data_IF_398761118506
#
_entry.id   IF_398761118506
#
_cell.length_a   1.000
_cell.length_b   1.000
_cell.length_c   1.000
_cell.angle_alpha   90.00
_cell.angle_beta   90.00
_cell.angle_gamma   90.00
#
_symmetry.space_group_name_H-M   'P 1'
#
loop_
_entity.id
_entity.type
_entity.pdbx_description
1 polymer ?
#
# COMPACT_ATOMS: atom_id res chain seq x y z
N UNK A 1 -10.18 -12.36 -6.34
CA UNK A 1 -9.52 -11.20 -6.39
C UNK A 1 -8.71 -11.17 -5.17
N UNK A 2 -7.80 -11.05 -5.51
CA UNK A 2 -6.46 -11.40 -4.29
C UNK A 2 -6.34 -9.40 -4.12
N UNK A 3 -6.37 -9.24 -2.62
CA UNK A 3 -6.77 -7.88 -2.64
C UNK A 3 -5.30 -7.41 -2.13
N UNK A 4 -5.00 -5.56 -3.05
CA UNK A 4 -3.71 -5.27 -2.98
C UNK A 4 -3.47 -4.89 -2.12
N UNK A 5 -1.59 -4.50 -2.03
CA UNK A 5 -1.39 -3.81 -0.62
C UNK A 5 -1.60 -2.43 -0.74
N UNK A 6 -1.95 -1.72 1.07
CA UNK A 6 -3.03 -0.47 1.08
C UNK A 6 -1.69 0.37 1.31
N UNK A 7 -2.44 1.40 1.49
CA UNK A 7 -1.03 2.51 2.12
C UNK A 7 0.16 2.18 3.00
N UNK A 8 -0.09 1.74 4.37
CA UNK A 8 0.47 1.10 5.39
C UNK A 8 1.76 0.33 4.97
N UNK A 9 1.20 -0.75 4.16
CA UNK A 9 2.42 -1.82 3.89
C UNK A 9 3.88 -1.01 2.87
N UNK A 10 3.16 0.22 2.22
CA UNK A 10 3.48 0.66 0.70
C UNK A 10 4.78 1.54 1.75
N UNK A 11 4.27 2.23 2.61
CA UNK A 11 4.84 3.13 3.65
C UNK A 11 5.61 2.43 4.32
N UNK A 12 5.63 1.11 4.95
CA UNK A 12 6.38 0.18 5.88
C UNK A 12 7.68 -0.05 4.71
N UNK A 13 7.29 -0.81 3.75
CA UNK A 13 8.23 -0.57 2.38
C UNK A 13 9.39 -0.11 2.53
N UNK A 14 8.91 1.46 2.23
CA UNK A 14 9.46 2.70 1.65
C UNK A 14 10.53 3.38 2.32
N UNK A 15 9.96 2.89 4.13
CA UNK A 15 10.67 3.53 5.34
C UNK A 15 11.25 2.58 5.81
N UNK A 16 11.82 1.20 5.26
CA UNK A 16 12.96 0.38 5.68
C UNK A 16 13.79 0.25 4.19
N UNK A 17 13.28 0.31 3.43
CA UNK A 17 14.19 0.30 2.26
C UNK A 17 14.84 1.79 2.09
N UNK A 18 14.68 2.96 2.38
CA UNK A 18 14.88 3.69 2.96
C UNK A 18 16.17 4.02 3.88
N UNK A 19 16.25 3.37 4.77
CA UNK A 19 17.52 3.16 6.00
C UNK A 19 18.52 2.58 5.43
N UNK A 20 18.11 1.25 4.38
CA UNK A 20 18.66 -0.08 3.97
C UNK A 20 19.13 0.39 2.35
N UNK A 21 18.71 1.39 1.79
CA UNK A 21 19.41 1.01 0.47
C UNK A 21 19.98 2.09 -0.18
N UNK A 22 19.62 3.21 0.59
CA UNK A 22 19.94 4.97 0.82
C UNK A 22 21.88 4.69 0.53
N UNK A 23 22.59 5.47 0.01
CA UNK A 23 24.04 5.45 -0.88
C UNK A 23 24.62 4.42 -1.07
N UNK A 24 23.98 3.41 -1.34
CA UNK A 24 24.65 1.65 -2.12
C UNK A 24 24.72 2.19 -3.24
N UNK A 25 26.06 1.83 -4.35
CA UNK A 25 26.29 1.66 -5.41
C UNK A 25 25.55 0.50 -5.96
N UNK A 26 24.48 0.83 -6.97
CA UNK A 26 24.40 -0.34 -7.68
C UNK A 26 25.05 -1.51 -8.27
N UNK A 27 25.80 -2.66 -8.36
CA UNK A 27 26.91 -3.17 -8.91
C UNK A 27 26.16 -3.84 -10.30
N UNK A 28 25.26 -4.34 -10.37
CA UNK A 28 24.91 -5.57 -11.38
C UNK A 28 23.05 -5.23 -11.15
N UNK A 29 22.11 -5.78 -12.11
CA UNK A 29 20.90 -5.80 -11.88
C UNK A 29 20.70 -7.24 -12.82
N UNK A 30 19.69 -8.54 -12.39
CA UNK A 30 19.39 -9.41 -12.96
C UNK A 30 18.01 -9.58 -12.52
N UNK A 31 17.02 -10.22 -14.18
CA UNK A 31 15.74 -10.16 -13.89
C UNK A 31 15.42 -11.85 -14.31
N UNK A 32 14.50 -12.15 -13.98
CA UNK A 32 14.22 -13.37 -13.98
C UNK A 32 13.86 -13.98 -15.26
N UNK A 33 12.50 -13.26 -15.30
CA UNK A 33 11.47 -13.36 -16.25
C UNK A 33 11.11 -11.72 -16.80
N UNK A 34 9.95 -11.85 -17.31
CA UNK A 34 9.77 -10.38 -17.91
C UNK A 34 8.01 -9.76 -16.75
N UNK A 35 7.86 -10.68 -16.06
CA UNK A 35 6.71 -10.80 -14.84
C UNK A 35 6.37 -9.48 -15.01
N UNK A 36 6.98 -8.68 -14.04
CA UNK A 36 7.42 -7.60 -13.57
C UNK A 36 7.47 -6.35 -14.43
N UNK A 37 8.15 -6.73 -15.48
CA UNK A 37 8.98 -5.54 -16.55
C UNK A 37 7.84 -5.61 -17.87
N UNK A 38 6.99 -5.12 -17.64
CA UNK A 38 5.66 -5.33 -19.08
C UNK A 38 5.83 -4.03 -19.99
N UNK A 39 6.48 -3.29 -19.21
CA UNK A 39 7.35 -1.92 -20.02
C UNK A 39 8.35 -1.75 -21.31
N UNK A 40 8.72 -3.22 -21.05
CA UNK A 40 9.62 -3.24 -21.46
C UNK A 40 9.68 -4.75 -22.86
N UNK A 41 10.92 -4.70 -23.41
CA UNK A 41 10.83 -5.95 -24.89
C UNK A 41 11.56 -6.86 -24.14
N UNK A 42 12.59 -6.14 -23.40
CA UNK A 42 13.85 -7.35 -23.13
C UNK A 42 14.28 -7.08 -21.49
N UNK A 43 14.59 -7.73 -20.82
CA UNK A 43 15.19 -7.70 -19.66
C UNK A 43 15.95 -6.74 -19.35
N UNK A 44 17.13 -6.93 -20.40
CA UNK A 44 18.63 -6.22 -20.29
C UNK A 44 18.46 -4.65 -20.33
N UNK A 45 16.97 -4.19 -21.39
CA UNK A 45 17.17 -3.10 -21.35
C UNK A 45 16.35 -1.99 -19.71
N UNK A 46 15.51 -2.72 -19.10
CA UNK A 46 15.74 -2.45 -17.67
C UNK A 46 16.51 -2.48 -17.11
N UNK A 47 17.38 -3.87 -17.14
CA UNK A 47 18.95 -3.56 -15.65
C UNK A 47 20.01 -2.90 -16.03
N UNK A 48 20.09 -2.94 -17.62
CA UNK A 48 21.10 -1.86 -17.53
C UNK A 48 20.83 -0.47 -17.20
N UNK A 49 20.05 -0.26 -17.36
CA UNK A 49 19.59 1.38 -16.38
C UNK A 49 19.94 1.33 -15.04
N UNK A 50 20.12 0.51 -14.59
CA UNK A 50 20.17 0.85 -13.24
C UNK A 50 22.08 0.67 -11.85
N UNK A 51 22.71 -0.10 -13.41
CA UNK A 51 23.91 -0.75 -13.15
C UNK A 51 24.97 0.51 -13.27
N UNK A 52 25.51 0.79 -12.12
CA UNK A 52 26.73 1.94 -11.53
C UNK A 52 25.81 2.90 -11.10
N UNK A 53 24.96 2.65 -11.16
CA UNK A 53 24.30 4.23 -10.36
C UNK A 53 24.39 3.74 -8.57
N UNK A 54 23.83 5.36 -7.93
CA UNK A 54 23.88 5.26 -6.57
C UNK A 54 22.44 5.21 -6.37
N UNK A 55 21.65 4.72 -4.89
CA UNK A 55 21.21 5.17 -4.57
C UNK A 55 21.27 6.42 -3.93
N UNK A 56 20.40 7.72 -4.05
CA UNK A 56 20.02 8.86 -3.44
C UNK A 56 18.96 9.32 -2.42
N UNK A 57 17.96 8.50 -2.97
CA UNK A 57 16.89 8.52 -2.01
C UNK A 57 15.59 7.64 -1.74
N UNK A 58 14.35 7.56 -1.35
CA UNK A 58 13.76 6.63 -1.36
C UNK A 58 11.91 7.21 -1.20
N UNK A 59 11.53 7.30 -1.93
CA UNK A 59 9.96 7.95 -1.54
C UNK A 59 9.00 6.98 -1.61
N UNK A 60 7.30 7.45 -0.91
CA UNK A 60 6.59 7.00 -1.73
C UNK A 60 6.01 8.12 -2.19
N UNK A 61 5.03 7.62 -3.40
CA UNK A 61 4.18 8.44 -4.13
C UNK A 61 3.02 7.61 -4.32
N UNK A 62 1.79 8.40 -3.78
CA UNK A 62 0.76 7.83 -3.67
C UNK A 62 1.04 6.18 -2.84
N UNK A 63 0.60 4.99 -4.09
CA UNK A 63 0.57 3.50 -3.76
C UNK A 63 2.26 2.85 -4.48
N UNK A 64 2.78 4.20 -5.24
CA UNK A 64 4.53 3.61 -5.73
C UNK A 64 5.43 3.93 -4.50
N UNK A 65 6.48 2.97 -4.18
CA UNK A 65 7.99 3.35 -4.07
C UNK A 65 8.81 3.54 -5.09
N UNK A 66 9.02 5.19 -4.53
CA UNK A 66 10.19 5.33 -6.20
C UNK A 66 11.68 5.71 -5.32
N UNK A 67 12.41 5.09 -5.83
CA UNK A 67 13.96 5.13 -5.41
C UNK A 67 14.56 5.94 -6.60
N UNK A 68 14.98 7.11 -5.95
CA UNK A 68 15.57 7.57 -6.71
C UNK A 68 17.69 7.41 -7.01
N UNK A 69 17.90 7.59 -8.41
CA UNK A 69 19.33 7.29 -8.82
C UNK A 69 20.07 8.30 -8.80
N UNK A 70 20.96 8.13 -8.69
CA UNK A 70 22.30 9.51 -9.13
C UNK A 70 22.38 9.63 -10.70
N UNK A 71 21.70 9.26 -11.56
CA UNK A 71 21.53 9.67 -13.11
C UNK A 71 20.32 9.90 -13.24
N UNK A 72 19.76 10.69 -12.42
CA UNK A 72 18.20 11.37 -12.98
C UNK A 72 17.69 10.39 -13.14
N UNK A 73 17.61 9.27 -12.83
CA UNK A 73 16.42 8.38 -13.14
C UNK A 73 15.99 7.91 -11.90
N UNK A 74 14.53 7.83 -12.03
CA UNK A 74 13.92 7.06 -11.14
C UNK A 74 13.56 5.74 -11.10
N UNK A 75 13.95 4.53 -10.03
CA UNK A 75 13.17 3.31 -10.16
C UNK A 75 12.33 3.08 -9.67
N UNK A 76 10.65 3.11 -10.19
CA UNK A 76 9.72 2.88 -9.67
C UNK A 76 9.42 1.25 -9.37
N UNK A 77 8.01 1.48 -8.25
CA UNK A 77 7.75 -0.13 -7.54
C UNK A 77 6.41 0.38 -7.73
N UNK A 78 5.95 -0.48 -8.56
CA UNK A 78 4.20 -0.77 -7.90
C UNK A 78 4.35 -2.31 -7.71
N UNK A 79 3.67 -2.69 -6.24
CA UNK A 79 3.70 -4.29 -5.48
C UNK A 79 2.33 -4.68 -6.08
N UNK A 80 1.81 -4.36 -6.17
CA UNK A 80 0.40 -5.42 -6.67
C UNK A 80 -0.24 -6.45 -4.97
N UNK A 81 -0.31 -7.18 -5.35
CA UNK A 81 -1.05 -8.25 -4.65
C UNK A 81 -0.08 -9.16 -4.00
N UNK A 82 1.13 -9.28 -4.38
CA UNK A 82 2.08 -9.89 -4.08
C UNK A 82 3.70 -9.52 -4.56
N UNK A 83 4.13 -8.53 -4.98
CA UNK A 83 5.29 -7.84 -5.50
C UNK A 83 5.80 -7.54 -3.87
N UNK A 84 7.26 -7.48 -3.83
CA UNK A 84 7.92 -7.98 -2.06
C UNK A 84 9.65 -7.26 -2.40
N UNK A 85 9.66 -6.37 -2.19
CA UNK A 85 10.71 -5.98 -2.22
C UNK A 85 11.62 -6.39 -0.71
N UNK A 86 12.91 -7.12 -0.91
CA UNK A 86 13.53 -7.55 -0.53
C UNK A 86 14.63 -7.33 0.43
N UNK A 87 15.66 -6.97 1.37
CA UNK A 87 16.87 -7.06 1.53
C UNK A 87 17.64 -8.71 1.72
N UNK A 88 18.47 -8.61 1.13
CA UNK A 88 19.11 -10.48 1.35
C UNK A 88 20.33 -10.24 1.42
N UNK A 89 21.59 -11.09 2.23
CA UNK A 89 23.04 -11.14 1.83
C UNK A 89 23.06 -12.15 0.33
N UNK A 90 24.02 -11.68 0.04
CA UNK A 90 24.27 -12.57 -1.10
C UNK A 90 24.48 -13.86 -0.70
N UNK A 91 24.84 -14.24 0.31
CA UNK A 91 24.98 -15.63 0.39
C UNK A 91 23.66 -16.56 0.91
N UNK A 92 22.82 -15.64 0.59
CA UNK A 92 21.24 -16.13 1.77
C UNK A 92 20.42 -17.04 -0.32
N UNK A 93 20.13 -17.83 0.08
CA UNK A 93 19.49 -18.65 -1.40
C UNK A 93 18.02 -17.92 -2.10
N UNK A 94 18.07 -17.56 -3.54
CA UNK A 94 16.85 -16.73 -3.94
C UNK A 94 15.44 -17.80 -3.46
N UNK A 95 14.60 -17.01 -3.01
CA UNK A 95 13.40 -18.15 -2.84
C UNK A 95 12.63 -17.83 -3.81
N UNK A 96 12.01 -18.39 -3.90
CA UNK A 96 10.75 -18.98 -5.32
C UNK A 96 9.69 -17.56 -5.25
N UNK A 97 9.72 -17.24 -7.13
CA UNK A 97 9.46 -16.22 -6.77
C UNK A 97 10.05 -14.35 -7.12
N UNK A 98 11.46 -14.82 -6.95
CA UNK A 98 12.73 -13.92 -7.29
C UNK A 98 12.25 -13.51 -8.48
N UNK A 99 11.80 -12.20 -8.55
CA UNK A 99 12.12 -11.81 -10.16
C UNK A 99 13.12 -11.02 -10.70
N UNK A 100 13.54 -9.97 -9.61
CA UNK A 100 14.64 -9.10 -9.81
C UNK A 100 15.87 -9.27 -8.75
N UNK A 101 16.79 -8.88 -9.27
CA UNK A 101 18.08 -8.91 -8.01
C UNK A 101 18.76 -7.64 -8.40
N UNK A 102 18.79 -6.79 -7.63
CA UNK A 102 19.56 -5.36 -7.96
C UNK A 102 21.00 -5.43 -6.51
N UNK A 103 22.26 -6.62 -7.41
CA UNK A 103 23.42 -6.28 -6.53
C UNK A 103 23.88 -4.95 -5.89
N UNK A 104 24.37 -4.92 -4.97
CA UNK A 104 25.14 -3.83 -4.27
C UNK A 104 26.45 -3.78 -3.97
N UNK A 105 27.23 -2.76 -4.55
CA UNK A 105 28.93 -2.96 -4.57
C UNK A 105 29.43 -3.53 -2.76
N UNK A 106 28.26 -3.48 -1.86
CA UNK A 106 28.25 -3.77 -0.52
C UNK A 106 27.39 -3.81 -0.05
N UNK A 107 27.06 -4.36 0.71
CA UNK A 107 25.97 -4.83 1.71
C UNK A 107 25.00 -5.25 1.14
N UNK A 108 25.30 -6.59 0.15
CA UNK A 108 24.30 -7.46 0.09
C UNK A 108 23.07 -6.66 -1.24
N UNK A 109 21.98 -7.20 -1.48
CA UNK A 109 21.00 -7.32 -2.52
C UNK A 109 19.72 -6.86 -2.34
N UNK A 110 18.88 -6.34 -3.15
CA UNK A 110 17.43 -6.30 -2.89
C UNK A 110 16.78 -6.88 -3.96
N UNK A 111 16.06 -7.62 -3.54
CA UNK A 111 15.64 -8.56 -4.47
C UNK A 111 14.24 -8.71 -4.72
N UNK A 112 13.41 -8.51 -5.42
CA UNK A 112 12.03 -8.27 -6.11
C UNK A 112 11.35 -9.50 -6.00
N UNK A 113 11.05 -9.89 -5.24
CA UNK A 113 10.28 -11.21 -5.03
C UNK A 113 8.68 -11.32 -5.46
N UNK A 114 7.93 -11.74 -6.13
CA UNK A 114 6.65 -11.71 -6.90
C UNK A 114 5.92 -13.13 -7.27
N UNK A 115 5.13 -13.83 -6.26
CA UNK A 115 4.92 -15.18 -6.62
C UNK A 115 3.44 -15.49 -7.90
N UNK A 116 2.71 -13.72 -8.07
CA UNK A 116 1.82 -14.12 -8.97
C UNK A 116 2.04 -12.86 -10.17
N UNK A 117 3.07 -12.22 -10.55
CA UNK A 117 3.95 -11.43 -11.23
C UNK A 117 2.17 -10.33 -11.21
N UNK A 118 2.08 -9.67 -9.96
CA UNK A 118 1.56 -8.62 -9.86
C UNK A 118 1.69 -7.43 -9.94
N UNK A 119 3.07 -7.36 -9.25
CA UNK A 119 3.64 -6.25 -9.34
C UNK A 119 4.34 -5.53 -10.38
N UNK A 120 4.98 -4.24 -10.79
CA UNK A 120 5.44 -3.72 -11.66
C UNK A 120 6.57 -3.70 -11.54
N UNK A 121 8.07 -2.93 -12.34
CA UNK A 121 8.96 -2.21 -12.12
C UNK A 121 9.55 -1.88 -13.54
N UNK A 122 9.61 -0.58 -13.46
CA UNK A 122 10.05 0.47 -14.29
C UNK A 122 10.99 1.46 -13.91
N UNK A 123 11.87 1.83 -15.24
CA UNK A 123 12.69 3.10 -14.89
C UNK A 123 12.34 4.14 -15.74
N UNK A 124 12.58 5.50 -15.47
CA UNK A 124 12.00 6.64 -16.25
C UNK A 124 12.84 7.33 -15.76
N UNK A 125 12.96 8.94 -16.67
CA UNK A 125 13.35 9.83 -16.15
C UNK A 125 12.55 10.82 -14.94
N UNK A 126 13.52 11.93 -13.82
CA UNK A 126 12.72 12.11 -13.08
C UNK A 126 11.63 13.45 -13.39
N UNK A 127 11.72 13.99 -14.43
CA UNK A 127 10.70 15.15 -15.29
C UNK A 127 9.79 14.30 -15.91
N UNK A 128 9.46 13.32 -16.12
CA UNK A 128 8.98 11.84 -16.65
C UNK A 128 8.10 11.30 -15.79
N UNK A 129 8.21 11.29 -14.57
CA UNK A 129 7.51 10.55 -13.68
C UNK A 129 5.82 10.50 -13.81
N UNK A 130 5.25 11.89 -13.75
CA UNK A 130 3.88 11.86 -14.14
C UNK A 130 3.56 11.90 -15.10
N UNK A 131 3.91 11.77 -16.12
CA UNK A 131 3.58 11.01 -17.27
C UNK A 131 3.55 9.65 -17.36
N UNK A 132 4.88 8.54 -16.50
CA UNK A 132 4.99 7.57 -16.82
C UNK A 132 3.70 7.37 -15.73
N UNK A 133 3.27 7.60 -14.78
CA UNK A 133 2.03 7.23 -13.91
C UNK A 133 1.17 8.57 -13.69
N UNK A 134 0.09 8.43 -14.62
CA UNK A 134 -0.84 9.75 -14.77
C UNK A 134 -1.53 9.44 -13.74
N UNK A 135 -2.01 8.18 -13.40
CA UNK A 135 -3.08 7.93 -11.85
C UNK A 135 -2.95 9.04 -10.65
N UNK A 136 -1.51 9.13 -10.92
CA UNK A 136 -0.94 9.62 -8.83
C UNK A 136 -1.62 11.49 -9.32
N UNK A 137 -1.52 11.68 -10.16
CA UNK A 137 -2.31 13.27 -10.25
C UNK A 137 -3.39 13.33 -9.71
N UNK A 138 -4.43 12.23 -9.95
CA UNK A 138 -6.03 12.71 -9.63
C UNK A 138 -5.75 11.45 -7.83
N UNK A 139 -4.94 11.13 -7.16
CA UNK A 139 -5.12 10.85 -6.21
C UNK A 139 -5.48 11.99 -5.42
N UNK A 140 -6.25 11.33 -4.17
CA UNK A 140 -6.86 12.45 -3.52
C UNK A 140 -6.18 12.54 -2.23
N UNK A 141 -6.76 12.69 -0.90
CA UNK A 141 -5.90 13.01 0.28
C UNK A 141 -5.23 11.84 1.20
N UNK A 142 -3.70 12.03 1.14
CA UNK A 142 -3.40 11.23 1.58
C UNK A 142 -2.84 11.21 3.11
N UNK A 143 -3.40 10.11 4.21
CA UNK A 143 -3.53 10.19 5.21
C UNK A 143 -2.25 10.13 6.16
N UNK A 144 -1.29 9.88 5.30
CA UNK A 144 -0.16 9.32 6.21
C UNK A 144 1.07 10.51 5.21
N UNK A 145 1.31 11.20 3.91
CA UNK A 145 2.23 12.15 3.63
C UNK A 145 1.73 13.81 4.05
N UNK A 146 0.51 13.98 4.29
CA UNK A 146 -0.08 14.97 4.58
C UNK A 146 -0.98 15.35 6.05
N UNK A 147 -1.18 16.27 6.75
CA UNK A 147 -1.95 16.10 7.83
C UNK A 147 -3.20 16.81 6.91
N UNK A 148 -4.35 15.52 7.44
CA UNK A 148 -5.28 16.03 6.52
C UNK A 148 -6.44 16.49 7.63
N UNK A 149 -7.15 17.94 7.21
CA UNK A 149 -7.93 18.69 8.15
C UNK A 149 -9.44 17.85 7.97
N UNK A 150 -10.00 17.58 8.91
CA UNK A 150 -11.15 17.03 9.11
C UNK A 150 -12.45 18.11 8.58
N UNK A 151 -12.15 19.46 8.47
CA UNK A 151 -12.95 20.40 7.83
C UNK A 151 -13.03 20.38 6.55
N UNK A 152 -11.67 20.28 5.72
CA UNK A 152 -11.62 20.16 4.08
C UNK A 152 -12.18 18.53 3.74
N UNK A 153 -11.73 17.53 3.98
CA UNK A 153 -12.28 16.10 4.24
C UNK A 153 -13.91 16.34 4.28
N UNK A 154 -14.22 16.99 5.43
CA UNK A 154 -15.73 17.07 5.44
C UNK A 154 -16.61 18.44 4.33
N UNK A 155 -16.14 18.93 3.78
CA UNK A 155 -16.13 19.76 2.97
C UNK A 155 -16.16 18.65 1.49
N UNK A 156 -15.25 18.02 1.04
CA UNK A 156 -15.08 16.90 0.06
C UNK A 156 -15.83 15.89 0.35
N UNK A 157 -16.09 15.02 1.20
CA UNK A 157 -17.10 14.43 1.52
C UNK A 157 -18.66 14.51 1.47
N UNK A 158 -19.22 15.83 1.80
CA UNK A 158 -20.36 16.44 1.58
C UNK A 158 -21.22 16.58 -0.31
N UNK A 159 -19.85 17.18 -0.79
CA UNK A 159 -19.46 17.30 -2.23
C UNK A 159 -20.29 15.85 -2.95
N UNK A 160 -20.44 14.41 -2.31
CA UNK A 160 -20.63 13.32 -3.09
C UNK A 160 -21.93 12.54 -2.66
N UNK A 161 -22.43 12.44 -3.38
CA UNK A 161 -23.83 11.53 -3.17
C UNK A 161 -23.52 9.78 -3.59
N UNK A 162 -22.56 9.47 -2.40
CA UNK A 162 -21.94 7.82 -2.88
C UNK A 162 -22.07 7.19 -1.73
N UNK A 163 -21.81 5.94 -1.39
CA UNK A 163 -21.68 4.99 0.26
C UNK A 163 -20.36 5.36 0.39
N UNK A 164 -19.85 5.08 1.90
CA UNK A 164 -19.01 5.68 2.56
C UNK A 164 -17.94 4.57 2.14
N UNK A 165 -18.48 3.46 2.02
CA UNK A 165 -17.07 2.32 1.79
C UNK A 165 -16.70 2.71 0.67
N UNK A 166 -18.18 2.76 -0.63
CA UNK A 166 -17.39 3.45 -2.24
C UNK A 166 -16.27 4.77 -2.13
N UNK A 167 -16.49 5.30 -1.69
CA UNK A 167 -15.94 6.83 -1.21
C UNK A 167 -14.77 6.46 -1.00
N UNK A 168 -14.38 6.14 0.27
CA UNK A 168 -12.85 5.58 1.24
C UNK A 168 -11.99 4.77 0.62
N UNK A 169 -12.81 4.04 -0.32
CA UNK A 169 -11.66 3.04 -1.12
C UNK A 169 -11.37 3.46 -2.51
N UNK A 170 -12.04 4.84 -2.87
CA UNK A 170 -11.26 5.61 -4.25
C UNK A 170 -10.53 6.39 -4.08
N UNK A 171 -9.13 5.53 -4.59
CA UNK A 171 -7.77 6.27 -4.59
C UNK A 171 -7.71 8.09 -4.71
N UNK A 172 -8.70 8.63 -5.52
CA UNK A 172 -9.12 9.98 -6.08
C UNK A 172 -9.69 10.58 -4.94
N UNK A 173 -10.17 10.14 -3.53
CA UNK A 173 -10.85 10.97 -2.60
C UNK A 173 -10.10 10.54 -1.58
N UNK A 174 -9.85 9.61 -0.99
CA UNK A 174 -8.35 9.18 0.14
C UNK A 174 -7.38 7.77 -0.57
N UNK A 175 -6.25 8.28 -1.00
CA UNK A 175 -5.16 7.12 -1.48
C UNK A 175 -5.02 6.22 -0.74
N UNK A 176 -5.12 4.74 -1.32
CA UNK A 176 -4.75 3.12 -0.35
C UNK A 176 -5.24 2.64 0.48
N UNK A 177 -6.30 3.06 0.81
CA UNK A 177 -7.16 2.70 1.97
C UNK A 177 -8.01 1.80 0.69
N UNK A 178 -7.77 0.32 1.29
CA UNK A 178 -8.87 -0.63 0.39
C UNK A 178 -10.01 -1.16 1.55
N UNK A 179 -10.27 -2.38 1.00
CA UNK A 179 -11.61 -3.71 1.60
C UNK A 179 -10.90 -3.50 3.54
N UNK A 180 -9.86 -3.85 3.79
CA UNK A 180 -9.19 -4.17 5.11
C UNK A 180 -9.61 -2.86 6.01
N UNK A 181 -8.48 -2.03 5.71
CA UNK A 181 -8.51 -0.70 6.56
C UNK A 181 -10.13 0.02 6.49
N UNK A 182 -10.96 0.04 5.34
CA UNK A 182 -11.84 0.56 5.04
C UNK A 182 -12.95 -0.23 6.32
N UNK A 183 -13.07 -1.09 6.35
CA UNK A 183 -13.76 -1.87 7.57
C UNK A 183 -13.61 -1.06 8.75
N UNK A 184 -11.88 -1.86 9.24
CA UNK A 184 -11.41 -1.09 10.42
C UNK A 184 -12.07 0.46 10.66
N UNK A 185 -11.97 1.60 9.67
CA UNK A 185 -11.99 2.59 9.47
C UNK A 185 -13.42 3.34 9.75
N UNK A 186 -14.82 2.28 9.70
CA UNK A 186 -15.98 2.24 9.14
C UNK A 186 -16.26 1.92 10.92
N UNK A 187 -15.75 0.83 11.04
CA UNK A 187 -16.32 0.48 12.74
C UNK A 187 -15.90 1.13 13.51
N UNK A 188 -14.72 1.34 13.42
CA UNK A 188 -14.30 2.46 14.44
C UNK A 188 -14.91 3.78 14.44
N UNK A 189 -15.21 4.76 13.16
CA UNK A 189 -15.72 5.61 12.83
C UNK A 189 -17.16 5.51 14.17
N UNK A 190 -18.18 3.91 13.57
CA UNK A 190 -20.00 3.51 14.03
C UNK A 190 -20.25 3.81 13.47
N UNK A 191 -19.87 4.16 11.67
CA UNK A 191 -20.72 4.27 10.32
C UNK A 191 -20.66 3.07 9.27
N UNK A 192 -21.86 2.62 8.67
CA UNK A 192 -22.08 2.09 8.42
C UNK A 192 -21.54 1.88 6.65
N UNK A 193 -20.85 0.74 5.69
CA UNK A 193 -20.25 1.18 4.65
C UNK A 193 -21.13 1.54 3.68
N UNK A 194 -22.54 1.47 3.89
CA UNK A 194 -23.80 1.80 2.75
C UNK A 194 -24.52 3.08 3.29
N UNK A 195 -24.08 3.73 4.20
CA UNK A 195 -24.55 5.47 4.67
C UNK A 195 -23.97 6.27 3.21
N UNK A 196 -24.77 7.07 2.90
CA UNK A 196 -24.20 7.96 2.49
C UNK A 196 -23.92 9.10 2.81
N UNK A 197 -22.61 9.35 2.04
CA UNK A 197 -21.47 10.47 2.59
C UNK A 197 -22.17 11.93 2.56
N UNK A 198 -22.98 12.32 2.26
CA UNK A 198 -23.48 13.99 1.83
C UNK A 198 -24.71 14.03 3.09
N UNK A 199 -25.06 12.85 3.93
CA UNK A 199 -26.18 13.08 4.76
C UNK A 199 -25.18 12.57 6.34
N UNK A 200 -23.57 12.36 6.53
CA UNK A 200 -23.35 12.99 7.75
C UNK A 200 -23.33 13.97 8.54
N UNK A 201 -23.35 14.15 9.72
CA UNK A 201 -23.52 15.19 10.56
C UNK A 201 -21.97 15.58 10.60
N UNK A 202 -21.63 16.58 11.33
CA UNK A 202 -20.30 17.01 11.75
C UNK A 202 -19.77 16.31 12.80
N UNK A 203 -20.46 15.72 13.84
CA UNK A 203 -19.58 14.57 14.57
C UNK A 203 -19.33 13.86 13.95
N UNK A 204 -20.00 13.01 12.84
CA UNK A 204 -19.64 12.21 12.07
C UNK A 204 -18.67 11.75 11.14
N UNK A 205 -18.82 12.95 10.54
CA UNK A 205 -17.57 13.52 9.77
C UNK A 205 -16.14 13.43 11.21
N UNK A 206 -15.92 14.03 11.66
CA UNK A 206 -15.25 14.23 12.86
C UNK A 206 -14.54 13.22 13.29
N UNK A 207 -15.82 11.66 13.64
CA UNK A 207 -15.51 10.46 14.07
C UNK A 207 -14.53 9.48 12.80
N UNK A 208 -15.14 9.98 11.58
CA UNK A 208 -14.71 9.18 10.59
C UNK A 208 -13.34 9.93 10.19
N UNK A 209 -12.61 11.25 10.32
CA UNK A 209 -11.67 11.76 10.13
C UNK A 209 -10.80 11.07 11.32
N UNK A 210 -10.79 11.07 12.31
CA UNK A 210 -10.07 10.76 13.73
C UNK A 210 -9.48 8.97 13.24
N UNK A 211 -10.83 8.21 12.95
CA UNK A 211 -10.61 6.96 13.03
C UNK A 211 -9.75 6.63 11.39
N UNK A 212 -10.09 6.96 10.48
CA UNK A 212 -8.89 7.41 9.26
C UNK A 212 -7.73 7.15 9.45
N UNK A 213 -7.69 8.48 10.02
CA UNK A 213 -5.76 9.08 10.66
C UNK A 213 -5.73 7.58 11.44
N UNK A 214 -6.17 7.41 12.42
CA UNK A 214 -5.86 6.84 14.06
C UNK A 214 -5.35 5.17 13.26
N UNK A 215 -6.63 4.87 12.77
CA UNK A 215 -6.20 3.15 11.63
C UNK A 215 -4.88 3.60 11.08
N UNK A 216 -5.03 4.42 9.72
CA UNK A 216 -3.34 4.58 9.03
C UNK A 216 -2.37 4.61 10.48
N UNK A 217 -1.95 5.27 10.99
CA UNK A 217 -1.10 5.17 12.49
C UNK A 217 -1.01 3.86 12.76
N UNK A 218 -1.85 3.42 13.11
CA UNK A 218 -1.84 2.65 14.24
C UNK A 218 -1.17 1.00 13.24
N UNK A 219 -1.61 0.94 11.92
CA UNK A 219 -1.40 0.10 10.70
C UNK A 219 -0.15 0.26 10.51
N UNK A 220 0.69 1.56 9.99
CA UNK A 220 1.90 1.37 10.25
C UNK A 220 3.03 1.67 11.19
N UNK A 221 2.49 2.27 12.79
CA UNK A 221 3.15 1.09 13.66
C UNK A 221 2.80 -0.30 14.06
N UNK A 222 2.28 -1.24 13.80
CA UNK A 222 2.11 -2.60 13.48
C UNK A 222 2.74 -2.96 12.25
N UNK A 223 3.33 -2.31 11.10
CA UNK A 223 4.26 -2.50 10.33
C UNK A 223 3.17 -3.32 9.08
N UNK A 224 1.80 -2.62 8.98
CA UNK A 224 0.95 -3.46 8.09
C UNK A 224 -0.02 -4.60 8.85
N UNK A 225 -0.40 -4.90 7.91
CA UNK A 225 -1.32 -6.47 7.91
C UNK A 225 -1.20 -7.55 7.24
N UNK A 226 -0.49 -8.82 7.92
CA UNK A 226 -0.30 -10.07 7.05
C UNK A 226 -2.01 -10.87 7.46
N UNK A 227 -2.70 -10.87 6.72
CA UNK A 227 -3.58 -12.13 6.73
C UNK A 227 -3.70 -13.34 5.68
N UNK A 228 -4.23 -14.58 5.86
CA UNK A 228 -3.71 -15.67 5.57
C UNK A 228 -4.57 -15.44 3.55
N UNK A 229 -5.61 -14.08 3.27
CA UNK A 229 -6.35 -14.10 1.89
C UNK A 229 -5.52 -13.05 1.04
N UNK A 230 -4.07 -12.05 2.16
CA UNK A 230 -3.39 -11.45 1.86
C UNK A 230 -2.42 -11.09 2.69
N UNK A 231 -1.21 -12.41 2.29
CA UNK A 231 -0.10 -12.61 2.92
C UNK A 231 0.89 -11.28 2.73
N UNK A 232 1.05 -10.34 3.66
CA UNK A 232 2.00 -9.08 3.74
C UNK A 232 3.40 -9.81 4.36
N UNK A 233 4.32 -9.22 3.50
CA UNK A 233 5.98 -9.04 4.48
C UNK A 233 6.49 -8.01 3.95
N UNK A 234 7.39 -7.81 5.13
CA UNK A 234 7.96 -6.83 5.20
C UNK A 234 9.55 -6.75 4.27
N UNK A 235 10.72 -5.58 4.00
CA UNK A 235 11.76 -6.16 3.22
C UNK A 235 13.05 -7.00 4.12
N UNK A 236 12.33 -7.27 5.36
CA UNK A 236 13.26 -8.38 6.23
C UNK A 236 12.46 -9.65 5.77
N UNK A 237 11.44 -10.41 5.55
CA UNK A 237 10.75 -11.35 5.58
C UNK A 237 9.71 -11.34 6.42
N UNK A 238 9.68 -10.54 7.54
CA UNK A 238 8.71 -10.62 8.62
C UNK A 238 7.09 -10.12 8.10
N UNK A 239 6.10 -10.57 8.90
CA UNK A 239 4.93 -10.60 8.33
C UNK A 239 4.50 -8.99 9.18
N UNK A 240 3.56 -8.70 8.66
CA UNK A 240 2.94 -7.17 9.00
C UNK A 240 1.70 -7.51 10.28
N UNK A 241 2.47 -7.14 11.73
CA UNK A 241 1.77 -6.87 13.08
C UNK A 241 0.47 -6.56 13.19
N UNK A 242 -0.54 -5.75 12.51
CA UNK A 242 -1.54 -5.18 12.56
C UNK A 242 -2.98 -6.45 12.32
N UNK A 243 -2.38 -7.34 12.16
CA UNK A 243 -3.69 -8.56 11.66
C UNK A 243 -4.21 -8.76 13.61
N UNK A 244 -3.48 -8.71 14.43
CA UNK A 244 -3.52 -8.89 15.78
C UNK A 244 -4.70 -7.84 16.37
N UNK A 245 -4.91 -6.82 15.46
CA UNK A 245 -5.53 -5.18 15.94
C UNK A 245 -7.05 -5.46 14.86
N UNK A 246 -7.38 -6.11 14.12
CA UNK A 246 -8.61 -6.30 13.39
C UNK A 246 -9.16 -6.34 14.34
N UNK A 247 -10.30 -5.48 14.32
CA UNK A 247 -11.69 -5.56 14.82
C UNK A 247 -13.08 -6.25 14.05
N UNK A 248 -13.25 -5.98 12.70
CA UNK A 248 -14.35 -6.26 12.29
C UNK A 248 -13.53 -7.38 11.03
N UNK A 249 -12.50 -7.25 10.37
CA UNK A 249 -12.30 -7.44 9.05
C UNK A 249 -11.84 -9.50 9.19
N UNK A 250 -12.63 -10.34 8.50
CA UNK A 250 -11.93 -11.80 8.83
C UNK A 250 -12.94 -12.25 9.62
N UNK A 251 -13.91 -11.46 10.56
CA UNK A 251 -14.29 -11.87 12.20
C UNK A 251 -15.42 -11.85 12.31
N UNK A 252 -16.16 -12.62 11.38
CA UNK A 252 -17.46 -12.85 11.17
C UNK A 252 -17.71 -13.99 11.78
N UNK A 253 -18.88 -13.45 13.02
CA UNK A 253 -20.00 -14.44 13.57
C UNK A 253 -18.56 -14.35 15.03
N UNK A 254 -18.23 -13.64 15.26
CA UNK A 254 -17.15 -13.08 16.84
C UNK A 254 -18.22 -12.34 17.49
N UNK A 255 -17.60 -11.91 18.54
CA UNK A 255 -18.84 -10.82 19.08
C UNK A 255 -18.10 -9.47 19.35
N UNK A 256 -18.56 -8.51 18.79
CA UNK A 256 -17.70 -7.04 18.47
C UNK A 256 -17.38 -6.52 20.00
N UNK A 257 -15.87 -6.05 20.16
CA UNK A 257 -15.46 -5.59 21.39
C UNK A 257 -16.46 -4.22 21.88
N UNK A 258 -17.22 -3.71 21.22
CA UNK A 258 -17.94 -2.68 21.41
C UNK A 258 -19.12 -3.14 21.60
N UNK A 259 -19.68 -3.89 20.33
CA UNK A 259 -21.65 -3.63 20.94
C UNK A 259 -21.79 -5.28 21.48
N UNK A 260 -21.18 -5.86 21.85
CA UNK A 260 -21.08 -7.45 22.18
C UNK A 260 -21.91 -8.38 21.25
N UNK A 261 -22.58 -8.01 20.36
CA UNK A 261 -23.38 -8.67 19.17
C UNK A 261 -22.24 -9.62 18.02
N UNK A 262 -22.53 -9.53 17.76
CA UNK A 262 -22.06 -11.04 16.44
C UNK A 262 -21.45 -10.28 15.36
N UNK A 263 -20.42 -9.90 14.47
CA UNK A 263 -19.61 -9.59 13.57
C UNK A 263 -20.47 -10.15 12.40
N UNK A 264 -21.18 -8.75 11.18
CA UNK A 264 -21.59 -9.23 10.75
C UNK A 264 -20.99 -9.60 9.35
N UNK A 265 -21.64 -10.15 7.93
CA UNK A 265 -20.41 -9.60 7.02
C UNK A 265 -21.75 -9.58 5.78
N UNK A 266 -21.27 -9.01 4.53
CA UNK A 266 -22.21 -8.84 3.53
C UNK A 266 -21.16 -8.89 2.11
N UNK A 267 -21.89 -8.68 1.20
CA UNK A 267 -21.38 -8.64 0.00
C UNK A 267 -21.57 -7.35 -0.53
N UNK A 268 -20.46 -6.38 -0.71
CA UNK A 268 -20.41 -5.24 -1.68
C UNK A 268 -19.26 -4.67 -2.42
N UNK A 269 -19.70 -4.44 -4.11
CA UNK A 269 -19.17 -4.62 -4.61
C UNK A 269 -17.93 -5.57 -5.16
N UNK A 270 -18.93 -6.89 -4.54
CA UNK A 270 -18.12 -7.74 -5.46
C UNK A 270 -17.16 -8.38 -3.95
N UNK A 271 -16.42 -8.02 -2.95
CA UNK A 271 -15.79 -7.99 -1.72
C UNK A 271 -16.27 -8.68 -0.63
N UNK A 272 -16.19 -9.45 0.34
CA UNK A 272 -16.67 -9.32 1.69
C UNK A 272 -16.51 -8.00 2.18
N UNK A 273 -17.46 -7.56 3.31
CA UNK A 273 -17.33 -6.03 4.21
C UNK A 273 -17.98 -6.49 5.26
N UNK A 274 -17.10 -6.04 6.46
CA UNK A 274 -17.44 -7.26 7.77
C UNK A 274 -17.67 -5.26 8.59
N UNK A 275 -18.86 -5.66 9.45
CA UNK A 275 -19.41 -4.56 10.09
C UNK A 275 -20.67 -5.07 11.23
N UNK A 276 -20.63 -4.15 11.85
CA UNK A 276 -22.12 -4.60 12.92
C UNK A 276 -22.92 -3.75 13.24
N UNK A 277 -24.54 -3.99 13.39
CA UNK A 277 -25.74 -3.85 13.44
C UNK A 277 -25.85 -2.08 14.01
N UNK A 278 -25.01 -1.68 14.84
CA UNK A 278 -25.00 -0.49 15.77
C UNK A 278 -24.35 0.42 14.99
N UNK A 279 -23.68 0.21 14.13
CA UNK A 279 -23.27 1.21 13.19
C UNK A 279 -24.38 1.85 12.61
N UNK A 280 -24.42 3.22 12.10
CA UNK A 280 -24.66 4.51 11.99
C UNK A 280 -24.85 4.49 10.31
#
# INVERSE_FOLDING_TARGET
MKLAFELPEVETIRRDLEREIITRKIKTAEAASMKCLRRYHTRKAFTSQLEGAKITDVRRVGLYVVIELSTELLLVLSLGSSGSPRRNANKHPKVAGTEVVISFTQYGQLRFVDTEGTGQLFVVPADEFLSAVPEVTGYGLDPVATPISWTEMGRLLLQRDTKLKTLITDDNFVVGVGDIYADEILFEAGLRFDRVSNTLSTQEIRRLHRSLVGTMHDAMKYRGTSVPDRPFLDPFGQPGGYAGHLKVWGRHGELSERSRTPIKRTKFRGTWTYYCDTQV
#
